data_IF_895793708797
#
_entry.id   IF_895793708797
#
_cell.length_a   1.000
_cell.length_b   1.000
_cell.length_c   1.000
_cell.angle_alpha   90.00
_cell.angle_beta   90.00
_cell.angle_gamma   90.00
#
_symmetry.space_group_name_H-M   'P 1'
#
loop_
_entity.id
_entity.type
_entity.pdbx_description
1 polymer ?
#
# COMPACT_ATOMS: atom_id res chain seq x y z
N UNK A 1 -45.95 50.27 -0.96
CA UNK A 1 -46.85 49.48 0.33
C UNK A 1 -45.38 48.75 0.49
N UNK A 2 -45.04 49.45 1.94
CA UNK A 2 -44.25 48.45 3.09
C UNK A 2 -45.07 47.24 4.06
N UNK A 3 -44.90 46.12 3.62
CA UNK A 3 -45.46 45.12 4.24
C UNK A 3 -44.77 45.11 5.67
N UNK A 4 -45.24 45.43 6.38
CA UNK A 4 -44.79 45.16 7.81
C UNK A 4 -44.31 43.89 8.49
N UNK A 5 -42.96 43.46 8.70
CA UNK A 5 -42.03 42.79 8.72
C UNK A 5 -42.36 41.98 10.51
N UNK A 6 -43.65 40.99 10.81
CA UNK A 6 -43.65 40.31 12.35
C UNK A 6 -42.68 40.44 12.83
N UNK A 7 -42.97 41.13 13.69
CA UNK A 7 -41.54 41.31 14.90
C UNK A 7 -41.00 40.23 15.17
N UNK A 8 -42.02 39.22 15.20
CA UNK A 8 -41.81 37.57 15.95
C UNK A 8 -40.50 36.52 14.99
N UNK A 9 -40.91 37.71 13.49
CA UNK A 9 -40.40 36.60 12.74
C UNK A 9 -38.44 37.53 12.73
N UNK A 10 -38.46 38.53 13.00
CA UNK A 10 -37.13 39.18 13.22
C UNK A 10 -36.63 38.82 13.97
N UNK A 11 -37.56 37.76 15.35
CA UNK A 11 -36.37 37.64 16.56
C UNK A 11 -35.76 36.62 16.13
N UNK A 12 -36.75 35.65 15.61
CA UNK A 12 -36.24 34.20 15.11
C UNK A 12 -35.13 33.91 14.16
N UNK A 13 -35.18 34.89 13.35
CA UNK A 13 -33.94 35.20 12.70
C UNK A 13 -32.35 35.83 12.99
N UNK A 14 -33.36 36.57 14.37
CA UNK A 14 -31.93 36.76 15.04
C UNK A 14 -31.07 35.68 16.28
N UNK A 15 -32.39 34.83 16.56
CA UNK A 15 -31.64 33.82 17.47
C UNK A 15 -31.17 32.96 16.43
N UNK A 16 -31.23 32.70 15.59
CA UNK A 16 -30.82 31.26 14.32
C UNK A 16 -29.29 32.19 14.01
N UNK A 17 -29.22 33.76 13.52
CA UNK A 17 -28.71 34.09 13.36
C UNK A 17 -27.26 34.20 14.55
N UNK A 18 -27.47 33.98 15.73
CA UNK A 18 -26.58 34.01 16.98
C UNK A 18 -26.26 32.90 17.20
N UNK A 19 -27.18 31.54 16.88
CA UNK A 19 -27.10 29.95 17.40
C UNK A 19 -25.70 29.47 15.73
N UNK A 20 -26.16 30.18 14.97
CA UNK A 20 -24.45 30.12 13.80
C UNK A 20 -23.38 30.76 14.10
N UNK A 21 -23.12 31.92 14.72
CA UNK A 21 -22.46 32.12 15.70
C UNK A 21 -21.36 31.64 16.84
N UNK A 22 -22.01 30.98 17.58
CA UNK A 22 -22.06 30.09 18.58
C UNK A 22 -21.34 28.92 18.75
N UNK A 23 -21.51 28.14 16.92
CA UNK A 23 -20.08 27.17 16.74
C UNK A 23 -19.06 27.59 17.20
N UNK A 24 -18.64 28.01 18.47
CA UNK A 24 -17.45 27.80 19.08
C UNK A 24 -16.89 26.53 18.70
N UNK A 25 -15.90 26.17 18.05
CA UNK A 25 -14.68 25.14 17.68
C UNK A 25 -14.25 24.61 19.23
N UNK A 26 -14.96 23.47 19.92
CA UNK A 26 -14.64 23.19 21.22
C UNK A 26 -13.70 22.17 20.97
N UNK A 27 -12.72 22.38 21.35
CA UNK A 27 -10.90 21.98 21.38
C UNK A 27 -11.41 20.71 22.10
N UNK A 28 -10.89 19.23 21.07
CA UNK A 28 -10.42 18.18 21.11
C UNK A 28 -10.18 17.59 22.92
N UNK A 29 -11.17 17.65 23.53
CA UNK A 29 -11.16 16.42 24.41
C UNK A 29 -10.84 15.38 24.31
N UNK A 30 -9.40 15.15 25.26
CA UNK A 30 -9.02 13.64 24.53
C UNK A 30 -9.90 12.54 25.43
N UNK A 31 -10.58 12.48 24.22
CA UNK A 31 -12.01 10.91 24.65
C UNK A 31 -10.82 9.81 24.29
N UNK A 32 -10.93 8.94 25.94
CA UNK A 32 -10.26 7.72 25.60
C UNK A 32 -11.26 7.01 25.12
N UNK A 33 -10.36 6.62 24.09
CA UNK A 33 -11.12 5.73 23.17
C UNK A 33 -11.71 4.33 23.90
N UNK A 34 -12.28 3.88 23.82
CA UNK A 34 -12.65 2.73 24.22
C UNK A 34 -11.95 1.90 23.36
N UNK A 35 -11.08 0.65 24.45
CA UNK A 35 -10.18 0.10 23.59
C UNK A 35 -11.18 -0.87 22.88
N UNK A 36 -11.37 -1.08 21.63
CA UNK A 36 -11.51 -1.88 20.19
C UNK A 36 -10.08 -2.96 20.85
N UNK A 37 -10.89 -4.22 21.06
CA UNK A 37 -10.47 -4.98 20.76
C UNK A 37 -9.58 -5.09 19.87
N UNK A 38 -8.32 -5.40 19.85
CA UNK A 38 -7.13 -5.16 18.76
C UNK A 38 -7.12 -6.52 18.57
N UNK A 39 -7.85 -7.00 17.35
CA UNK A 39 -7.73 -7.75 16.42
C UNK A 39 -6.17 -8.41 16.17
N UNK A 40 -5.39 -9.32 17.27
CA UNK A 40 -4.30 -9.58 16.48
C UNK A 40 -3.98 -9.88 15.59
N UNK A 41 -3.23 -9.13 14.83
CA UNK A 41 -2.77 -9.47 13.39
C UNK A 41 -1.35 -10.52 13.97
N UNK A 42 -1.63 -11.53 14.00
CA UNK A 42 -0.68 -13.26 14.36
C UNK A 42 0.11 -12.35 12.70
N UNK A 43 1.57 -12.19 13.12
CA UNK A 43 2.27 -12.05 11.88
C UNK A 43 2.81 -12.97 11.13
N UNK A 44 1.85 -13.06 9.93
CA UNK A 44 2.86 -14.38 8.61
C UNK A 44 3.60 -14.72 8.97
N UNK A 45 4.73 -15.78 9.21
CA UNK A 45 5.30 -16.39 9.12
C UNK A 45 5.97 -15.74 7.74
N UNK A 46 7.38 -14.93 7.33
CA UNK A 46 7.71 -15.26 6.47
C UNK A 46 8.38 -15.89 5.61
N UNK A 47 7.97 -15.86 4.69
CA UNK A 47 8.63 -16.77 3.28
C UNK A 47 10.04 -17.14 3.55
N UNK A 48 10.21 -18.57 3.26
CA UNK A 48 11.35 -18.71 2.84
C UNK A 48 11.50 -18.39 1.75
N UNK A 49 12.95 -18.01 1.36
CA UNK A 49 13.20 -17.54 -0.22
C UNK A 49 14.72 -17.90 -0.63
N UNK A 50 15.04 -18.92 -1.72
CA UNK A 50 16.05 -19.26 -1.71
C UNK A 50 16.70 -18.87 -3.49
N UNK A 51 17.77 -18.38 -3.69
CA UNK A 51 18.09 -18.37 -4.63
C UNK A 51 19.24 -19.21 -5.60
N UNK A 52 19.22 -19.84 -6.92
CA UNK A 52 20.24 -20.15 -8.03
C UNK A 52 20.78 -19.42 -8.59
N UNK A 53 21.94 -19.19 -8.37
CA UNK A 53 22.47 -17.99 -9.85
C UNK A 53 23.25 -18.88 -10.57
N UNK A 54 23.39 -19.51 -11.63
CA UNK A 54 23.83 -19.93 -13.02
C UNK A 54 24.48 -19.19 -13.96
N UNK A 55 25.38 -19.29 -14.76
CA UNK A 55 26.50 -18.67 -15.54
C UNK A 55 26.37 -19.86 -17.05
N UNK A 56 25.48 -20.95 -17.78
CA UNK A 56 25.44 -21.83 -18.38
C UNK A 56 26.41 -21.40 -19.48
N UNK A 57 26.54 -20.33 -20.18
CA UNK A 57 27.05 -19.75 -21.14
C UNK A 57 28.01 -18.43 -20.81
N UNK A 58 29.03 -18.27 -20.25
CA UNK A 58 29.61 -16.80 -19.83
C UNK A 58 29.47 -15.62 -20.53
N UNK A 59 30.31 -15.98 -21.80
CA UNK A 59 30.67 -15.57 -23.17
C UNK A 59 29.02 -14.28 -23.05
N UNK A 60 28.17 -14.46 -22.98
CA UNK A 60 26.92 -13.91 -23.12
C UNK A 60 26.63 -13.00 -22.43
N UNK A 61 27.56 -12.85 -21.12
CA UNK A 61 26.94 -12.04 -20.05
C UNK A 61 25.71 -11.77 -19.15
N UNK A 62 24.72 -13.47 -19.69
CA UNK A 62 23.62 -13.66 -18.87
C UNK A 62 23.90 -14.39 -17.90
N UNK A 63 22.89 -13.65 -16.77
CA UNK A 63 22.91 -14.80 -16.00
C UNK A 63 21.44 -15.67 -15.91
N UNK A 64 21.02 -16.95 -15.07
CA UNK A 64 20.09 -17.18 -14.85
C UNK A 64 20.19 -17.77 -13.49
N UNK A 65 18.88 -16.89 -13.33
CA UNK A 65 18.68 -16.60 -11.40
C UNK A 65 17.07 -17.19 -11.20
N UNK A 66 16.96 -18.69 -10.54
CA UNK A 66 15.99 -19.43 -10.11
C UNK A 66 16.01 -18.86 -8.90
N UNK A 67 14.69 -18.36 -8.24
CA UNK A 67 14.20 -17.98 -6.83
C UNK A 67 12.79 -19.21 -6.66
N UNK A 68 13.30 -19.42 -5.51
CA UNK A 68 12.02 -20.49 -4.72
C UNK A 68 11.68 -19.82 -3.48
N UNK A 69 10.71 -19.83 -3.41
CA UNK A 69 9.51 -19.10 -2.33
C UNK A 69 9.10 -20.21 -1.86
N UNK A 70 8.66 -20.89 -0.75
CA UNK A 70 8.11 -21.65 0.41
C UNK A 70 7.90 -20.95 1.18
N UNK A 71 6.43 -20.82 1.62
CA UNK A 71 5.55 -20.11 2.61
C UNK A 71 4.63 -21.25 3.31
N UNK A 72 4.25 -21.41 4.84
CA UNK A 72 2.42 -21.90 4.63
C UNK A 72 0.92 -21.62 4.07
N UNK A 73 1.35 -20.21 3.92
CA UNK A 73 0.05 -19.27 4.05
C UNK A 73 0.80 -18.09 2.81
N UNK A 74 0.87 -18.79 1.19
CA UNK A 74 1.31 -17.76 -0.04
C UNK A 74 -0.21 -16.77 -0.26
N UNK A 75 -0.11 -15.64 -0.39
CA UNK A 75 -1.20 -14.63 -0.93
C UNK A 75 -1.77 -15.14 -2.04
N UNK A 76 -3.15 -14.70 -2.91
CA UNK A 76 -3.70 -14.87 -3.51
C UNK A 76 -2.86 -14.67 -5.08
N UNK A 77 -2.20 -13.04 -4.77
CA UNK A 77 -1.34 -12.36 -5.61
C UNK A 77 -0.07 -12.23 -4.56
N UNK A 78 1.13 -12.21 -4.94
CA UNK A 78 2.37 -12.31 -4.60
C UNK A 78 2.59 -11.08 -5.82
N UNK A 79 3.66 -10.07 -4.85
CA UNK A 79 4.24 -9.09 -5.66
C UNK A 79 5.57 -9.16 -5.24
N UNK A 80 6.54 -8.96 -6.83
CA UNK A 80 7.80 -9.12 -6.66
C UNK A 80 8.58 -8.30 -7.20
N UNK A 81 9.39 -7.20 -6.69
CA UNK A 81 9.84 -6.37 -6.73
C UNK A 81 11.51 -6.17 -6.74
N UNK A 82 11.99 -5.35 -7.85
CA UNK A 82 13.48 -5.43 -7.76
C UNK A 82 14.00 -4.04 -7.16
N UNK A 83 15.39 -4.23 -6.48
CA UNK A 83 15.79 -2.82 -5.90
C UNK A 83 16.21 -2.10 -6.73
N UNK A 84 15.98 -0.68 -6.40
CA UNK A 84 16.26 0.40 -7.72
C UNK A 84 18.09 1.33 -7.09
N UNK A 85 18.63 0.78 -6.18
CA UNK A 85 19.58 0.91 -5.74
C UNK A 85 20.57 -0.05 -4.72
N UNK A 86 21.33 0.06 -4.45
CA UNK A 86 22.21 -0.77 -3.51
C UNK A 86 23.42 0.08 -2.33
N UNK A 87 23.30 -0.36 -1.16
CA UNK A 87 23.72 0.06 0.11
C UNK A 87 25.11 0.62 -0.60
N UNK A 88 25.95 1.77 -0.23
CA UNK A 88 26.91 2.88 -0.36
C UNK A 88 27.01 3.02 -1.66
N UNK A 89 25.80 3.13 -2.58
CA UNK A 89 25.65 4.34 -4.21
C UNK A 89 24.35 4.48 -3.89
N UNK A 90 24.31 5.57 -3.45
CA UNK A 90 22.34 6.39 -3.81
C UNK A 90 22.29 7.29 -4.75
N UNK A 91 22.39 6.06 -5.87
CA UNK A 91 22.42 6.77 -6.82
C UNK A 91 21.09 5.55 -8.01
N UNK A 92 19.92 6.50 -8.58
CA UNK A 92 18.66 5.03 -8.48
C UNK A 92 19.62 4.63 -10.01
N UNK A 93 18.93 3.50 -10.19
CA UNK A 93 19.60 2.07 -11.28
C UNK A 93 18.04 1.67 -12.02
N UNK A 94 18.31 1.28 -12.74
CA UNK A 94 17.14 0.28 -13.76
C UNK A 94 17.54 -0.98 -13.78
N UNK A 95 17.79 -1.77 -12.80
CA UNK A 95 18.18 -2.96 -12.38
C UNK A 95 17.18 -3.95 -13.34
N UNK A 96 15.92 -3.77 -13.22
CA UNK A 96 14.79 -4.62 -13.77
C UNK A 96 14.34 -4.26 -15.59
N UNK A 97 15.68 -3.79 -15.98
CA UNK A 97 15.75 -3.38 -17.21
C UNK A 97 16.25 -4.67 -17.85
N UNK A 98 17.26 -5.61 -17.36
CA UNK A 98 18.03 -6.14 -17.55
C UNK A 98 17.23 -7.86 -17.22
N UNK A 99 16.18 -8.06 -16.85
CA UNK A 99 15.00 -8.99 -16.23
C UNK A 99 14.79 -9.20 -17.98
N UNK A 100 15.14 -10.02 -17.92
CA UNK A 100 14.47 -11.36 -19.54
C UNK A 100 13.88 -12.21 -19.08
N UNK A 101 13.12 -13.56 -20.23
CA UNK A 101 12.79 -14.25 -20.25
C UNK A 101 12.28 -14.87 -18.53
N UNK A 102 11.40 -13.87 -17.86
CA UNK A 102 10.88 -14.46 -16.57
C UNK A 102 9.46 -14.92 -17.04
N UNK A 103 9.58 -16.10 -16.14
CA UNK A 103 9.00 -17.41 -15.90
C UNK A 103 8.54 -17.24 -14.56
N UNK A 104 7.19 -18.09 -14.58
CA UNK A 104 6.62 -18.63 -13.05
C UNK A 104 5.85 -19.69 -13.15
N UNK A 105 6.14 -20.90 -12.21
CA UNK A 105 6.04 -22.37 -11.98
C UNK A 105 5.57 -22.67 -10.70
N UNK A 106 4.39 -23.21 -10.46
CA UNK A 106 4.11 -23.52 -9.03
C UNK A 106 5.07 -25.16 -9.07
N UNK A 107 4.72 -25.54 -7.70
CA UNK A 107 5.88 -26.83 -7.46
C UNK A 107 5.57 -28.12 -8.24
N UNK A 108 4.73 -27.80 -8.84
CA UNK A 108 4.51 -29.06 -10.32
C UNK A 108 4.42 -28.64 -11.88
N UNK A 109 5.86 -27.67 -11.57
CA UNK A 109 5.87 -27.28 -12.80
C UNK A 109 4.83 -26.74 -13.60
N UNK A 110 3.71 -26.21 -13.09
CA UNK A 110 2.72 -26.04 -14.18
C UNK A 110 2.88 -24.33 -14.22
N UNK A 111 3.21 -23.95 -15.23
CA UNK A 111 2.75 -21.92 -15.14
C UNK A 111 1.62 -21.53 -14.95
N UNK A 112 2.29 -20.51 -13.95
CA UNK A 112 1.27 -19.36 -13.35
C UNK A 112 1.57 -17.85 -14.13
N UNK A 113 0.23 -17.50 -14.13
CA UNK A 113 0.15 -16.37 -14.97
C UNK A 113 0.83 -15.19 -13.79
N UNK A 114 0.98 -14.10 -14.98
CA UNK A 114 1.96 -13.12 -13.86
C UNK A 114 1.70 -11.77 -15.15
N UNK A 115 2.22 -10.79 -14.52
CA UNK A 115 2.46 -9.46 -15.18
C UNK A 115 3.36 -8.25 -14.45
N UNK A 116 3.82 -7.94 -15.47
CA UNK A 116 4.47 -6.60 -15.15
C UNK A 116 3.71 -5.14 -14.82
N UNK A 117 3.77 -4.93 -13.35
CA UNK A 117 2.57 -3.64 -13.15
C UNK A 117 3.51 -2.18 -12.72
N UNK A 118 5.08 -2.21 -13.33
CA UNK A 118 5.56 -1.72 -12.94
C UNK A 118 7.01 -1.57 -13.23
N UNK A 119 7.69 -0.44 -12.92
CA UNK A 119 9.67 -0.33 -13.42
C UNK A 119 10.38 -1.03 -12.59
N UNK A 120 9.70 -1.34 -11.01
CA UNK A 120 10.29 -2.15 -10.03
C UNK A 120 9.59 -2.57 -8.96
#
# INVERSE_FOLDING_TARGET
MRKSLNSKALIILFIALIFSIYQETSAQGCKTKDKKTAVVKTKSAAPDISYTVSMSKPFTHLLEVKMRVQSANLPTQAEIKMPVWTPGSYLIREYARHVQDFAVKDASERALPWQKINKN
#
